data_IF_555474908555
#
_entry.id   IF_555474908555
#
_cell.length_a   1.000
_cell.length_b   1.000
_cell.length_c   1.000
_cell.angle_alpha   90.00
_cell.angle_beta   90.00
_cell.angle_gamma   90.00
#
_symmetry.space_group_name_H-M   'P 1'
#
loop_
_entity.id
_entity.type
_entity.pdbx_description
1 polymer ?
#
# COMPACT_ATOMS: atom_id res chain seq x y z
N UNK A 1 1.06 20.35 -13.79
CA UNK A 1 -0.01 19.64 -12.58
C UNK A 1 0.50 17.87 -12.31
N UNK A 2 0.48 18.07 -10.93
CA UNK A 2 1.29 16.68 -10.49
C UNK A 2 0.27 15.34 -10.62
N UNK A 3 1.43 14.73 -12.03
CA UNK A 3 0.87 13.66 -12.15
C UNK A 3 0.99 12.57 -11.39
N UNK A 4 0.40 11.97 -10.24
CA UNK A 4 0.50 11.21 -9.47
C UNK A 4 0.16 9.86 -10.07
N UNK A 5 0.72 8.72 -10.48
CA UNK A 5 0.48 7.58 -10.79
C UNK A 5 -0.65 6.59 -9.75
N UNK A 6 -1.65 6.21 -10.34
CA UNK A 6 -3.25 5.84 -9.60
C UNK A 6 -2.52 4.07 -8.76
N UNK A 7 -2.97 3.98 -7.69
CA UNK A 7 -3.01 2.30 -7.52
C UNK A 7 -4.13 2.55 -6.27
N UNK A 8 -4.95 1.16 -6.93
CA UNK A 8 -6.34 0.84 -5.96
C UNK A 8 -5.99 -0.44 -5.38
N UNK A 9 -6.40 -0.03 -3.84
CA UNK A 9 -6.30 -1.05 -2.76
C UNK A 9 -7.71 -1.36 -2.46
N UNK A 10 -8.37 -3.05 -2.75
CA UNK A 10 -9.61 -3.15 -2.76
C UNK A 10 -10.08 -3.98 -1.28
N UNK A 11 -10.20 -3.35 -0.25
CA UNK A 11 -10.56 -4.21 0.96
C UNK A 11 -11.42 -5.27 1.07
N UNK A 12 -12.29 -5.15 -0.05
CA UNK A 12 -13.05 -6.34 -0.16
C UNK A 12 -12.36 -7.66 -0.12
N UNK A 13 -11.08 -7.51 -1.10
CA UNK A 13 -10.32 -8.73 -1.40
C UNK A 13 -9.47 -9.69 -0.13
N UNK A 14 -9.41 -8.86 1.14
CA UNK A 14 -9.16 -9.25 2.17
C UNK A 14 -9.79 -8.79 3.67
N UNK A 15 -9.36 -9.80 4.35
CA UNK A 15 -10.20 -9.82 5.70
C UNK A 15 -9.15 -10.06 7.09
N UNK A 16 -7.62 -10.34 6.75
CA UNK A 16 -6.83 -10.41 7.47
C UNK A 16 -5.19 -10.06 7.01
N UNK A 17 -4.15 -10.19 7.63
CA UNK A 17 -3.03 -9.06 7.06
C UNK A 17 -2.45 -10.55 5.84
N UNK A 18 -2.37 -11.40 6.03
CA UNK A 18 -1.97 -12.08 4.81
C UNK A 18 -2.66 -11.79 3.96
N UNK A 19 -3.99 -11.68 3.48
CA UNK A 19 -4.53 -11.20 2.64
C UNK A 19 -4.45 -9.58 1.85
N UNK A 20 -3.80 -8.93 2.94
CA UNK A 20 -4.16 -7.55 2.75
C UNK A 20 -2.26 -7.55 2.07
N UNK A 21 -1.18 -8.25 2.67
CA UNK A 21 -0.09 -8.28 1.83
C UNK A 21 -0.35 -9.02 0.54
N UNK A 22 -1.23 -10.41 0.11
CA UNK A 22 -1.41 -10.62 -1.45
C UNK A 22 -2.08 -9.54 -2.37
N UNK A 23 -3.04 -8.88 -1.93
CA UNK A 23 -3.56 -7.73 -2.52
C UNK A 23 -2.54 -6.69 -2.53
N UNK A 24 -1.65 -5.99 -1.67
CA UNK A 24 -0.39 -5.34 -2.05
C UNK A 24 0.60 -5.69 -3.20
N UNK A 25 0.72 -7.14 -3.19
CA UNK A 25 1.47 -7.98 -4.02
C UNK A 25 0.83 -7.58 -5.59
N UNK A 26 -0.71 -7.74 -5.53
CA UNK A 26 -1.24 -7.56 -6.43
C UNK A 26 -1.34 -6.12 -7.03
N UNK A 27 -1.52 -5.32 -6.28
CA UNK A 27 -1.39 -3.92 -7.11
C UNK A 27 -0.32 -3.46 -7.33
N UNK A 28 0.69 -3.64 -6.65
CA UNK A 28 2.02 -2.56 -6.65
C UNK A 28 3.05 -3.42 -7.30
N UNK A 29 2.69 -4.93 -7.43
CA UNK A 29 4.21 -6.01 -8.23
C UNK A 29 3.68 -6.48 -9.67
N UNK A 30 4.77 -6.74 -10.14
CA UNK A 30 4.73 -7.01 -11.64
C UNK A 30 5.52 -7.71 -12.06
N UNK A 31 5.19 -9.32 -12.17
CA UNK A 31 6.20 -10.25 -12.63
C UNK A 31 7.30 -10.09 -11.95
N UNK A 32 7.54 -10.58 -10.58
CA UNK A 32 8.39 -11.10 -10.33
C UNK A 32 8.05 -12.79 -9.64
N UNK A 33 9.69 -13.12 -9.79
CA UNK A 33 9.43 -14.44 -9.48
C UNK A 33 9.06 -15.23 -8.13
N UNK A 34 9.33 -14.14 -7.14
CA UNK A 34 9.47 -14.38 -5.42
C UNK A 34 8.37 -13.54 -4.88
N UNK A 35 7.78 -13.66 -3.89
CA UNK A 35 6.76 -13.48 -2.76
C UNK A 35 7.70 -12.54 -2.48
N UNK A 36 7.34 -11.35 -2.13
CA UNK A 36 7.37 -10.11 -0.88
C UNK A 36 7.37 -10.35 0.26
N UNK A 37 8.32 -10.24 1.23
CA UNK A 37 8.26 -10.24 2.35
C UNK A 37 7.21 -9.82 3.22
N UNK A 38 6.34 -10.77 4.01
CA UNK A 38 5.07 -10.59 4.83
C UNK A 38 5.33 -9.41 5.67
N UNK A 39 5.76 -8.34 5.53
CA UNK A 39 5.54 -7.64 7.01
C UNK A 39 5.39 -6.18 6.77
N UNK A 40 5.30 -5.23 7.53
CA UNK A 40 5.11 -3.67 7.01
C UNK A 40 6.40 -2.95 6.37
N UNK A 41 7.67 -3.23 6.68
CA UNK A 41 8.80 -3.01 6.05
C UNK A 41 8.80 -3.17 4.66
N UNK A 42 8.45 -4.35 4.20
CA UNK A 42 8.66 -4.73 3.04
C UNK A 42 7.45 -4.22 1.93
N UNK A 43 6.17 -3.47 2.80
CA UNK A 43 5.28 -2.71 2.64
C UNK A 43 5.82 -1.13 2.31
N UNK A 44 6.56 -0.83 2.99
CA UNK A 44 7.13 0.83 2.87
C UNK A 44 8.11 0.52 1.64
N UNK A 45 8.61 -0.47 1.80
CA UNK A 45 9.39 -0.91 0.16
C UNK A 45 8.99 -0.82 -0.81
N UNK A 46 7.90 -1.39 -1.28
CA UNK A 46 7.00 -1.19 -2.21
C UNK A 46 6.48 -0.10 -2.27
N UNK A 47 6.35 0.82 -1.36
CA UNK A 47 5.81 2.54 -1.82
C UNK A 47 6.93 3.42 -2.10
N UNK A 48 8.11 3.06 -1.95
CA UNK A 48 9.25 3.94 -2.79
C UNK A 48 9.63 3.28 -3.63
N UNK A 49 9.15 2.50 -4.37
CA UNK A 49 9.26 1.86 -5.97
C UNK A 49 10.50 1.47 -6.03
N UNK A 50 10.85 1.43 -7.52
CA UNK A 50 12.12 0.75 -8.17
C UNK A 50 11.94 -0.80 -8.87
N UNK A 51 10.95 -1.70 -8.25
CA UNK A 51 10.92 -2.90 -8.45
C UNK A 51 9.42 -3.35 -8.70
N UNK A 52 8.68 -2.39 -8.62
CA UNK A 52 7.41 -2.93 -9.28
C UNK A 52 6.85 -2.28 -10.29
N UNK A 53 5.97 -1.74 -10.08
CA UNK A 53 5.09 -0.96 -11.35
C UNK A 53 5.09 0.14 -11.30
N UNK A 54 5.85 1.04 -10.00
CA UNK A 54 6.01 2.83 -10.77
C UNK A 54 8.20 2.44 -10.50
N UNK A 55 8.64 3.36 -10.78
CA UNK A 55 9.69 4.02 -10.38
C UNK A 55 9.86 4.60 -8.91
N UNK A 56 11.32 4.33 -8.56
CA UNK A 56 11.70 4.97 -7.85
C UNK A 56 11.38 6.26 -7.13
N UNK A 57 11.05 6.54 -6.12
CA UNK A 57 10.41 7.95 -5.73
C UNK A 57 9.72 8.67 -6.69
N UNK A 58 8.76 7.82 -7.32
CA UNK A 58 7.58 8.49 -8.15
C UNK A 58 6.50 8.68 -7.41
N UNK A 59 5.69 10.27 -7.19
CA UNK A 59 4.50 10.59 -6.50
C UNK A 59 3.35 9.20 -6.86
N UNK A 60 3.01 9.24 -6.25
CA UNK A 60 2.04 7.49 -6.14
C UNK A 60 0.76 8.14 -5.37
N UNK A 61 -0.85 7.56 -5.66
CA UNK A 61 -2.18 8.64 -5.34
C UNK A 61 -2.39 6.98 -4.96
N UNK A 62 -3.08 6.79 -4.11
CA UNK A 62 -3.42 5.76 -3.56
C UNK A 62 -4.78 5.31 -2.79
N UNK A 63 -6.35 4.80 -4.17
CA UNK A 63 -7.04 4.90 -3.00
C UNK A 63 -7.47 3.70 -2.82
N UNK A 64 -7.90 3.75 -1.69
CA UNK A 64 -8.29 2.68 -0.69
C UNK A 64 -9.77 2.37 -0.80
N UNK A 65 -10.47 1.17 -0.88
CA UNK A 65 -11.96 0.72 -1.51
C UNK A 65 -12.40 0.00 -0.06
N UNK A 66 -13.80 0.53 0.46
CA UNK A 66 -13.86 -0.45 1.17
C UNK A 66 -13.26 -0.46 2.51
N UNK A 67 -12.80 0.75 2.84
CA UNK A 67 -11.69 1.37 3.75
C UNK A 67 -11.94 0.64 5.14
N UNK A 68 -13.56 0.93 5.33
CA UNK A 68 -13.96 0.28 6.84
C UNK A 68 -14.45 -0.40 7.20
N UNK A 69 -14.06 -1.87 5.96
CA UNK A 69 -14.75 -2.77 5.93
C UNK A 69 -13.01 -3.50 6.63
N UNK A 70 -11.53 -2.95 6.22
CA UNK A 70 -10.53 -3.13 6.53
C UNK A 70 -10.30 -2.93 7.77
N UNK A 71 -10.83 -1.58 8.26
CA UNK A 71 -10.50 -1.41 10.08
C UNK A 71 -11.02 -2.31 10.68
N UNK A 72 -12.21 -2.79 10.30
CA UNK A 72 -13.06 -3.46 11.45
C UNK A 72 -12.45 -5.27 11.46
N UNK A 73 -11.61 -5.38 10.17
CA UNK A 73 -11.26 -6.69 10.29
C UNK A 73 -9.83 -6.61 10.42
N UNK A 74 -8.84 -5.93 10.67
CA UNK A 74 -7.64 -5.47 10.59
C UNK A 74 -7.38 -4.84 12.37
N UNK A 75 -8.65 -4.16 12.45
CA UNK A 75 -8.30 -3.25 13.82
C UNK A 75 -7.87 -2.21 13.39
N UNK A 76 -8.23 -1.01 14.31
CA UNK A 76 -7.61 0.38 14.02
C UNK A 76 -6.26 0.73 14.03
N UNK A 77 -5.88 -0.08 15.18
CA UNK A 77 -4.11 -0.10 14.91
C UNK A 77 -3.46 -0.27 14.11
N UNK A 78 -3.72 -1.41 13.67
CA UNK A 78 -3.12 -2.04 12.42
C UNK A 78 -3.49 -0.80 10.95
N UNK A 79 -4.51 -1.03 10.99
CA UNK A 79 -4.85 0.09 9.94
C UNK A 79 -4.16 1.92 10.30
N UNK A 80 -3.90 2.08 11.61
CA UNK A 80 -3.67 3.35 11.85
C UNK A 80 -1.98 3.32 11.63
N UNK A 81 -1.43 2.21 11.58
CA UNK A 81 -0.13 2.39 11.41
C UNK A 81 0.52 2.12 9.92
N UNK A 82 -0.72 1.70 9.04
CA UNK A 82 -0.85 1.39 7.56
C UNK A 82 -0.83 2.89 6.90
N UNK A 83 -1.60 3.57 7.35
CA UNK A 83 -1.91 4.96 7.08
C UNK A 83 -0.64 5.66 7.49
N UNK A 84 -0.13 5.64 8.77
CA UNK A 84 1.36 6.57 9.12
C UNK A 84 2.67 6.35 8.01
N UNK A 85 2.18 4.61 7.79
CA UNK A 85 3.64 4.33 6.33
C UNK A 85 2.98 4.59 4.92
N UNK A 86 1.69 4.71 5.01
CA UNK A 86 1.82 5.35 3.25
C UNK A 86 1.59 6.99 3.19
N UNK A 87 1.06 7.67 4.49
CA UNK A 87 1.42 9.00 4.24
C UNK A 87 2.91 9.32 4.88
N UNK A 88 3.73 8.73 4.87
CA UNK A 88 5.34 9.00 5.16
C UNK A 88 5.83 9.75 6.37
N UNK A 89 5.08 9.67 7.74
CA UNK A 89 4.90 10.35 8.52
C UNK A 89 6.24 10.70 9.46
N UNK A 90 7.29 9.29 8.76
CA UNK A 90 8.77 9.21 9.39
C UNK A 90 10.03 9.79 8.40
N UNK A 91 9.48 10.10 6.87
CA UNK A 91 9.99 10.87 6.34
C UNK A 91 11.10 9.86 5.65
N UNK A 92 10.48 8.62 4.89
CA UNK A 92 11.15 7.21 4.86
C UNK A 92 11.17 7.56 3.35
N UNK A 93 10.74 8.53 2.20
CA UNK A 93 11.26 8.63 1.16
C UNK A 93 10.52 8.42 0.09
N UNK A 94 8.97 8.12 0.23
CA UNK A 94 8.45 7.92 -0.46
C UNK A 94 7.04 9.09 -0.67
N UNK A 95 6.63 9.47 -1.92
CA UNK A 95 5.67 10.72 -2.19
C UNK A 95 4.25 10.25 -2.10
N UNK A 96 3.73 9.46 -1.13
CA UNK A 96 2.08 8.75 -1.21
C UNK A 96 1.05 9.80 -0.65
N UNK A 97 -0.01 9.81 -1.25
CA UNK A 97 -1.22 10.14 -1.21
C UNK A 97 -1.91 8.72 -0.63
N UNK A 98 -3.32 9.36 -0.04
CA UNK A 98 -4.45 8.17 0.35
C UNK A 98 -5.40 8.51 0.62
N UNK A 99 -6.65 8.29 -0.47
CA UNK A 99 -7.86 8.56 -0.68
C UNK A 99 -8.95 6.93 -0.14
N UNK A 100 -9.85 7.42 0.72
CA UNK A 100 -9.99 6.36 1.77
C UNK A 100 -11.85 6.36 1.22
N UNK A 101 -11.75 5.22 0.38
CA UNK A 101 -13.43 5.08 -0.39
C UNK A 101 -14.61 4.00 0.24
#
# INVERSE_FOLDING_TARGET
MDMREMFTIDGRRFSNMAGFYDEVEQVFICGLDWKIGRNLNAFNDILRGGFGRHEYGQPIHIQWLAYEKSVRNLGKETMDTIVEIILDTDHSGHDCTLERL
#
